data_IF_453305524156
#
_entry.id   IF_453305524156
#
_cell.length_a   1.000
_cell.length_b   1.000
_cell.length_c   1.000
_cell.angle_alpha   90.00
_cell.angle_beta   90.00
_cell.angle_gamma   90.00
#
_symmetry.space_group_name_H-M   'P 1'
#
loop_
_entity.id
_entity.type
_entity.pdbx_description
1 polymer ?
#
# COMPACT_ATOMS: atom_id res chain seq x y z
N UNK A 1 -12.58 3.08 17.47
CA UNK A 1 -11.25 3.10 17.05
C UNK A 1 -10.72 1.61 16.18
N UNK A 2 -9.32 1.75 15.77
CA UNK A 2 -9.15 0.96 14.70
C UNK A 2 -7.78 0.42 15.51
N UNK A 3 -7.71 -1.41 15.32
CA UNK A 3 -6.31 -1.88 15.58
C UNK A 3 -5.59 -1.82 14.24
N UNK A 4 -4.17 -0.93 14.82
CA UNK A 4 -3.12 -1.38 14.13
C UNK A 4 -2.54 -2.90 14.19
N UNK A 5 -2.63 -3.68 12.78
CA UNK A 5 -1.88 -4.72 12.89
C UNK A 5 -0.67 -4.72 12.37
N UNK A 6 -0.62 -3.35 11.53
CA UNK A 6 1.06 -3.59 11.05
C UNK A 6 1.04 -2.34 9.86
N UNK A 7 2.67 -2.28 9.47
CA UNK A 7 2.69 -0.95 8.08
C UNK A 7 3.29 -1.87 7.40
N UNK A 8 2.76 -1.69 5.78
CA UNK A 8 2.93 -2.25 5.03
C UNK A 8 3.90 -1.33 4.23
N UNK A 9 4.43 -1.34 3.32
CA UNK A 9 5.38 -0.71 2.23
C UNK A 9 5.52 -0.47 1.52
N UNK A 10 4.91 0.33 0.80
CA UNK A 10 4.83 0.79 -1.22
C UNK A 10 6.59 1.04 -1.05
N UNK A 11 7.40 0.49 -1.72
CA UNK A 11 8.62 0.55 -2.29
C UNK A 11 8.31 0.38 -4.00
N UNK A 12 8.93 1.84 -4.48
CA UNK A 12 9.08 2.47 -5.19
C UNK A 12 10.63 1.69 -6.10
N UNK A 13 10.43 1.89 -7.59
CA UNK A 13 11.58 1.65 -8.33
C UNK A 13 12.64 2.36 -8.45
N UNK A 14 11.76 3.80 -8.06
CA UNK A 14 13.29 4.69 -7.63
C UNK A 14 12.34 6.07 -6.60
N UNK A 15 13.90 6.19 -6.00
CA UNK A 15 13.89 7.10 -5.22
C UNK A 15 13.18 8.59 -5.31
N UNK A 16 12.63 9.67 -4.96
CA UNK A 16 12.49 10.99 -4.65
C UNK A 16 13.27 11.52 -3.90
N UNK A 17 13.91 12.44 -4.67
CA UNK A 17 14.85 13.72 -4.55
C UNK A 17 14.17 15.21 -3.76
N UNK A 18 15.02 14.69 -2.38
CA UNK A 18 14.39 16.25 -1.26
C UNK A 18 15.45 16.04 -0.64
N UNK A 19 15.09 17.08 0.51
CA UNK A 19 16.45 18.06 0.95
C UNK A 19 17.19 17.04 2.19
N UNK A 20 16.49 15.98 2.49
CA UNK A 20 16.74 15.18 3.58
C UNK A 20 17.96 14.23 3.39
N UNK A 21 18.87 14.22 4.59
CA UNK A 21 20.47 13.02 4.14
C UNK A 21 19.59 11.71 3.84
N UNK A 22 18.44 11.52 4.03
CA UNK A 22 17.75 10.09 3.32
C UNK A 22 16.58 10.52 1.99
N UNK A 23 16.90 10.02 0.97
CA UNK A 23 15.62 9.96 0.34
C UNK A 23 15.10 8.74 -0.40
N UNK A 24 13.50 9.36 -0.23
CA UNK A 24 12.24 8.80 0.03
C UNK A 24 12.11 7.68 -1.37
N UNK A 25 12.44 6.35 -1.07
CA UNK A 25 12.07 5.35 -2.07
C UNK A 25 10.82 4.53 -1.74
N UNK A 26 9.89 4.52 -0.62
CA UNK A 26 8.68 3.98 -0.21
C UNK A 26 7.77 4.94 0.38
N UNK A 27 6.64 4.65 0.57
CA UNK A 27 6.00 5.11 1.62
C UNK A 27 5.05 4.21 2.38
N UNK A 28 4.60 4.66 3.41
CA UNK A 28 3.97 3.42 4.63
C UNK A 28 2.43 3.53 4.13
N UNK A 29 1.94 2.24 4.34
CA UNK A 29 0.73 1.99 4.45
C UNK A 29 -0.28 1.51 5.83
N UNK A 30 -0.65 1.98 6.39
CA UNK A 30 -1.19 1.55 7.59
C UNK A 30 -2.21 0.04 6.83
N UNK A 31 -2.21 -0.73 7.88
CA UNK A 31 -3.19 -1.87 7.52
C UNK A 31 -3.47 -2.44 9.01
N UNK A 32 -4.75 -2.36 8.74
CA UNK A 32 -5.92 -2.55 10.25
C UNK A 32 -7.19 -2.65 10.18
N UNK A 33 -8.06 -2.56 10.84
CA UNK A 33 -9.47 -3.50 11.23
C UNK A 33 -9.85 -2.43 12.10
N UNK A 34 -11.21 -2.03 12.17
CA UNK A 34 -12.25 -1.55 13.17
C UNK A 34 -12.31 -2.36 14.38
N UNK A 35 -11.70 -2.16 15.69
CA UNK A 35 -11.49 -2.80 16.96
C UNK A 35 -12.79 -3.88 17.17
N UNK A 36 -14.00 -3.05 16.77
CA UNK A 36 -15.57 -3.89 17.28
C UNK A 36 -15.91 -4.72 15.47
N UNK A 37 -15.18 -4.89 14.85
CA UNK A 37 -15.38 -5.61 13.42
C UNK A 37 -14.38 -6.41 13.38
N UNK A 38 -15.02 -7.38 12.51
CA UNK A 38 -14.11 -8.35 12.36
C UNK A 38 -12.74 -8.08 11.25
N UNK A 39 -11.58 -8.58 10.86
CA UNK A 39 -10.53 -8.81 10.40
C UNK A 39 -10.83 -9.91 8.97
N UNK A 40 -11.56 -9.55 8.25
CA UNK A 40 -11.62 -10.05 6.92
C UNK A 40 -10.48 -10.48 6.17
N UNK A 41 -10.13 -11.61 5.96
CA UNK A 41 -8.90 -11.97 4.90
C UNK A 41 -9.10 -12.60 3.92
N UNK A 42 -9.13 -12.55 2.55
CA UNK A 42 -9.26 -13.80 1.40
C UNK A 42 -8.09 -14.23 0.99
N UNK A 43 -6.52 -13.63 1.18
CA UNK A 43 -5.43 -14.24 0.38
C UNK A 43 -4.87 -15.39 1.42
N UNK A 44 -3.84 -15.78 0.80
CA UNK A 44 -3.19 -17.05 1.06
C UNK A 44 -2.13 -16.12 2.44
N UNK A 45 -1.05 -17.05 3.59
CA UNK A 45 0.30 -16.61 4.37
C UNK A 45 1.18 -16.12 3.55
N UNK A 46 1.15 -16.20 2.07
CA UNK A 46 2.91 -16.18 1.46
C UNK A 46 2.82 -14.18 1.32
N UNK A 47 1.69 -13.74 1.88
CA UNK A 47 1.70 -12.27 1.08
C UNK A 47 3.03 -11.08 2.77
N UNK A 48 3.43 -10.79 1.83
CA UNK A 48 4.54 -9.74 2.78
C UNK A 48 4.15 -8.27 2.74
N UNK A 49 5.03 -7.69 4.02
CA UNK A 49 4.51 -6.31 4.07
C UNK A 49 5.81 -5.97 3.22
N UNK A 50 6.79 -5.87 2.34
CA UNK A 50 6.63 -5.39 1.56
C UNK A 50 6.42 -4.93 0.14
N UNK A 51 5.66 -4.38 -0.41
CA UNK A 51 5.01 -4.50 -2.21
C UNK A 51 5.91 -3.54 -3.08
N UNK A 52 6.03 -3.82 -4.16
CA UNK A 52 6.91 -3.70 -5.15
C UNK A 52 6.14 -3.76 -6.67
N UNK A 53 5.58 -2.20 -6.34
CA UNK A 53 4.59 -1.64 -7.19
C UNK A 53 5.26 -0.13 -8.37
N UNK A 54 5.49 -0.58 -9.32
CA UNK A 54 6.27 0.79 -9.92
C UNK A 54 5.16 1.94 -9.93
N UNK A 55 5.85 3.41 -9.67
CA UNK A 55 5.27 4.36 -9.84
C UNK A 55 4.46 4.85 -11.55
N UNK A 56 3.95 5.79 -11.72
CA UNK A 56 3.98 5.66 -13.07
C UNK A 56 4.59 6.94 -13.49
N UNK A 57 5.22 6.41 -14.28
CA UNK A 57 6.01 7.74 -14.94
C UNK A 57 5.47 8.83 -15.52
N UNK A 58 4.18 8.60 -15.84
CA UNK A 58 4.09 10.38 -16.07
C UNK A 58 1.98 10.29 -15.39
N UNK A 59 1.72 11.02 -14.56
CA UNK A 59 0.46 10.96 -13.96
C UNK A 59 -0.72 12.25 -15.40
N UNK A 60 -1.46 11.85 -15.92
CA UNK A 60 -2.65 12.94 -16.55
C UNK A 60 -3.06 13.55 -16.02
N UNK A 61 -4.08 12.75 -14.68
CA UNK A 61 -5.35 13.57 -14.11
C UNK A 61 -4.87 14.02 -12.72
N UNK A 62 -3.35 13.75 -12.07
CA UNK A 62 -3.33 14.20 -10.90
C UNK A 62 -1.80 13.39 -10.56
N UNK A 63 -1.49 14.89 -9.89
CA UNK A 63 0.07 14.84 -10.09
C UNK A 63 0.62 13.84 -8.48
N UNK A 64 -0.43 13.33 -7.92
CA UNK A 64 -0.34 12.09 -6.67
C UNK A 64 -0.68 10.70 -7.01
N UNK A 65 -1.22 10.49 -8.38
CA UNK A 65 -2.10 9.31 -8.63
C UNK A 65 -1.17 8.21 -7.99
N UNK A 66 -1.89 7.10 -7.85
CA UNK A 66 -0.99 6.03 -7.13
C UNK A 66 -1.28 4.70 -8.64
N UNK A 67 -0.53 3.61 -8.43
CA UNK A 67 -0.61 2.57 -9.33
C UNK A 67 -1.71 1.31 -9.17
N UNK A 68 -3.20 1.54 -10.03
CA UNK A 68 -3.98 0.62 -9.72
C UNK A 68 -3.74 -0.52 -8.66
N UNK A 69 -2.55 -1.19 -9.70
CA UNK A 69 -2.32 -2.64 -8.82
C UNK A 69 -1.80 -2.22 -7.62
N UNK A 70 -1.20 -1.34 -6.97
CA UNK A 70 -1.18 -0.94 -5.54
C UNK A 70 -1.91 -1.33 -4.24
N UNK A 71 -3.15 -0.68 -5.29
CA UNK A 71 -4.59 -0.14 -4.58
C UNK A 71 -5.61 -1.59 -4.75
N UNK A 72 -5.02 -2.36 -5.92
CA UNK A 72 -6.17 -3.81 -5.90
C UNK A 72 -5.48 -4.73 -5.53
N UNK A 73 -4.17 -5.16 -5.40
CA UNK A 73 -3.61 -5.73 -4.30
C UNK A 73 -3.91 -6.27 -2.89
N UNK A 74 -4.15 -5.06 -1.84
CA UNK A 74 -4.98 -5.29 -0.36
C UNK A 74 -6.36 -5.11 -0.75
N UNK A 75 -6.79 -4.63 -1.71
CA UNK A 75 -8.19 -4.82 -1.53
C UNK A 75 -8.91 -6.09 -1.69
N UNK A 76 -8.21 -6.88 -3.25
CA UNK A 76 -8.62 -8.40 -2.80
C UNK A 76 -8.24 -8.99 -2.03
N UNK A 77 -7.15 -8.89 -0.88
CA UNK A 77 -6.80 -9.36 -0.03
C UNK A 77 -7.93 -9.60 0.78
N UNK A 78 -8.40 -8.41 0.93
CA UNK A 78 -9.68 -8.09 2.33
C UNK A 78 -10.71 -7.69 1.90
N UNK A 79 -11.63 -8.05 0.56
CA UNK A 79 -12.91 -8.02 0.27
C UNK A 79 -13.06 -8.99 -0.52
N UNK A 80 -14.28 -9.60 -0.77
CA UNK A 80 -14.45 -10.35 -1.61
C UNK A 80 -16.13 -9.94 -2.94
N UNK A 81 -15.98 -10.15 -3.85
CA UNK A 81 -16.77 -9.74 -5.28
C UNK A 81 -18.39 -10.14 -4.83
N UNK A 82 -19.06 -8.57 -5.07
CA UNK A 82 -20.32 -9.46 -4.39
C UNK A 82 -20.97 -10.34 -5.38
#
# INVERSE_FOLDING_TARGET
>A
GFYLSGTCIWKKQSLVLGRSPYQWQHEPVLFGWKKKGKHNWYSDRKQTTIWEFEKPKKNKDHPTMKPVALVAYPILNSSLTN
#
